data_IF_739362224489
#
_entry.id   IF_739362224489
#
_cell.length_a   1.000
_cell.length_b   1.000
_cell.length_c   1.000
_cell.angle_alpha   90.00
_cell.angle_beta   90.00
_cell.angle_gamma   90.00
#
_symmetry.space_group_name_H-M   'P 1'
#
loop_
_entity.id
_entity.type
_entity.pdbx_description
1 polymer ?
#
# COMPACT_ATOMS: atom_id res chain seq x y z
N UNK A 1 -68.89 -27.05 4.85
CA UNK A 1 -68.41 -27.09 3.91
C UNK A 1 -68.14 -25.47 3.54
N UNK A 2 -66.68 -24.76 3.53
CA UNK A 2 -65.92 -25.35 2.87
C UNK A 2 -64.77 -23.80 3.52
N UNK A 3 -63.75 -23.96 4.29
CA UNK A 3 -62.29 -22.69 4.85
C UNK A 3 -62.10 -22.58 3.42
N UNK A 4 -61.87 -21.61 2.81
CA UNK A 4 -61.02 -21.01 1.87
C UNK A 4 -59.84 -19.85 2.75
N UNK A 5 -58.73 -21.07 3.27
CA UNK A 5 -57.57 -20.03 3.80
C UNK A 5 -56.74 -20.16 2.49
N UNK A 6 -56.49 -18.54 2.43
CA UNK A 6 -55.69 -18.04 1.53
C UNK A 6 -54.27 -18.15 1.58
N UNK A 7 -53.69 -19.38 0.61
CA UNK A 7 -52.40 -19.35 0.69
C UNK A 7 -51.55 -19.05 0.11
N UNK A 8 -51.46 -17.37 -0.21
CA UNK A 8 -50.94 -16.46 -0.66
C UNK A 8 -49.79 -15.85 0.37
N UNK A 9 -49.74 -16.31 1.69
CA UNK A 9 -49.01 -15.07 2.46
C UNK A 9 -47.63 -16.32 2.85
N UNK A 10 -47.06 -17.58 2.21
CA UNK A 10 -46.23 -18.26 2.93
C UNK A 10 -44.65 -17.90 1.55
N UNK A 11 -45.13 -17.57 0.80
CA UNK A 11 -43.88 -17.43 0.08
C UNK A 11 -42.49 -16.18 -0.01
N UNK A 12 -43.60 -15.14 0.36
CA UNK A 12 -42.73 -14.06 0.55
C UNK A 12 -41.42 -13.73 1.81
N UNK A 13 -42.27 -14.84 3.12
CA UNK A 13 -41.47 -15.00 3.65
C UNK A 13 -40.21 -15.59 3.87
N UNK A 14 -40.27 -16.55 2.90
CA UNK A 14 -38.88 -17.50 2.99
C UNK A 14 -37.81 -17.03 1.78
N UNK A 15 -38.32 -16.07 1.07
CA UNK A 15 -37.28 -15.23 0.07
C UNK A 15 -36.78 -14.32 0.78
N UNK A 16 -37.23 -13.73 1.72
CA UNK A 16 -36.67 -12.63 3.08
C UNK A 16 -35.45 -13.02 3.51
N UNK A 17 -35.70 -14.49 4.41
CA UNK A 17 -35.07 -15.29 4.99
C UNK A 17 -33.60 -15.77 4.27
N UNK A 18 -34.14 -16.04 2.69
CA UNK A 18 -33.03 -17.01 1.97
C UNK A 18 -31.75 -15.39 1.18
N UNK A 19 -32.99 -14.39 1.18
CA UNK A 19 -32.28 -12.76 0.50
C UNK A 19 -30.95 -12.28 1.69
N UNK A 20 -31.41 -12.69 3.61
CA UNK A 20 -30.43 -12.08 4.31
C UNK A 20 -29.26 -13.29 4.45
N UNK A 21 -29.60 -14.72 4.33
CA UNK A 21 -28.91 -15.26 4.76
C UNK A 21 -27.86 -15.96 3.31
N UNK A 22 -28.20 -15.34 2.53
CA UNK A 22 -27.06 -15.00 0.80
C UNK A 22 -26.87 -13.67 0.96
N UNK A 23 -27.10 -12.31 1.40
CA UNK A 23 -25.88 -10.95 1.75
C UNK A 23 -25.40 -11.08 3.05
N UNK A 24 -25.61 -12.24 4.08
CA UNK A 24 -24.43 -12.40 5.06
C UNK A 24 -23.78 -13.42 5.12
N UNK A 25 -23.73 -14.42 3.87
CA UNK A 25 -22.81 -15.09 3.32
C UNK A 25 -21.84 -14.37 2.29
N UNK A 26 -22.39 -13.32 1.26
CA UNK A 26 -21.37 -12.80 0.69
C UNK A 26 -20.78 -11.72 1.05
N UNK A 27 -21.46 -10.94 2.28
CA UNK A 27 -20.67 -9.99 3.04
C UNK A 27 -19.52 -10.24 3.97
N UNK A 28 -19.47 -11.78 4.42
CA UNK A 28 -18.31 -12.42 5.32
C UNK A 28 -17.23 -12.78 3.79
N UNK A 29 -17.31 -12.95 3.06
CA UNK A 29 -16.31 -12.92 1.66
C UNK A 29 -15.78 -11.75 1.70
N UNK A 30 -16.33 -10.61 1.67
CA UNK A 30 -15.82 -9.35 1.61
C UNK A 30 -14.91 -8.80 2.72
N UNK A 31 -14.79 -9.21 3.83
CA UNK A 31 -13.95 -8.41 5.18
C UNK A 31 -12.88 -9.35 5.12
N UNK A 32 -12.23 -10.12 4.42
CA UNK A 32 -10.63 -9.93 4.47
C UNK A 32 -9.53 -8.98 4.77
N UNK A 33 -9.12 -9.38 6.01
CA UNK A 33 -8.13 -7.46 6.15
C UNK A 33 -7.15 -7.28 5.09
N UNK A 34 -7.22 -6.51 4.93
CA UNK A 34 -5.62 -5.65 3.56
C UNK A 34 -4.35 -6.18 4.44
N UNK A 35 -3.29 -6.66 3.47
CA UNK A 35 -2.05 -6.45 4.25
C UNK A 35 -1.31 -5.78 3.20
N UNK A 36 -0.37 -5.07 3.90
CA UNK A 36 0.90 -4.52 3.39
C UNK A 36 2.30 -4.57 3.96
N UNK A 37 3.58 -5.11 3.28
CA UNK A 37 4.81 -4.83 3.67
C UNK A 37 5.38 -3.54 3.89
N UNK A 38 5.70 -3.26 4.91
CA UNK A 38 6.24 -1.70 4.80
C UNK A 38 7.52 -1.97 4.79
N UNK A 39 8.86 -1.66 3.81
CA UNK A 39 10.21 -1.78 3.68
C UNK A 39 10.94 -0.57 5.03
N UNK A 40 11.91 -1.05 5.73
CA UNK A 40 12.61 -0.33 6.98
C UNK A 40 14.13 -0.16 6.94
N UNK A 41 14.74 0.67 6.12
CA UNK A 41 16.45 0.59 5.97
C UNK A 41 17.40 1.62 6.60
N UNK A 42 18.40 1.36 6.63
CA UNK A 42 18.80 2.57 7.51
C UNK A 42 19.10 3.64 6.95
N UNK A 43 18.69 4.97 7.66
CA UNK A 43 18.35 6.19 6.94
C UNK A 43 17.09 6.07 5.94
N UNK A 44 16.57 5.69 6.27
CA UNK A 44 15.27 5.59 5.35
C UNK A 44 14.80 6.85 6.10
N UNK A 45 13.36 7.81 5.38
CA UNK A 45 12.70 8.67 5.67
C UNK A 45 11.72 8.98 6.82
N UNK A 46 12.37 9.11 8.11
CA UNK A 46 11.02 8.38 9.12
C UNK A 46 9.55 8.92 9.23
N UNK A 47 9.22 10.59 8.13
CA UNK A 47 8.05 10.98 8.61
C UNK A 47 7.27 10.22 7.15
N UNK A 48 8.03 9.83 5.99
CA UNK A 48 7.38 9.07 4.54
C UNK A 48 6.81 7.53 5.46
N UNK A 49 8.09 6.92 6.20
CA UNK A 49 7.48 5.59 6.88
C UNK A 49 6.70 5.78 7.83
N UNK A 50 6.58 6.57 8.82
CA UNK A 50 5.91 6.42 9.86
C UNK A 50 4.53 7.22 9.48
N UNK A 51 4.30 7.61 9.01
CA UNK A 51 3.06 8.11 8.08
C UNK A 51 2.23 6.92 7.29
N UNK A 52 3.40 6.20 6.38
CA UNK A 52 2.32 5.49 5.65
C UNK A 52 2.38 4.21 6.36
N UNK A 53 2.63 3.78 7.46
CA UNK A 53 2.56 2.51 8.29
C UNK A 53 1.21 3.08 9.06
N UNK A 54 1.02 4.80 9.43
CA UNK A 54 0.13 4.66 10.79
C UNK A 54 -0.95 4.97 9.97
N UNK A 55 -1.47 5.29 8.58
CA UNK A 55 -2.14 6.00 8.17
C UNK A 55 -2.97 4.56 7.55
N UNK A 56 -1.90 3.54 6.87
CA UNK A 56 -2.73 2.32 6.32
C UNK A 56 -3.17 1.54 7.55
N UNK A 57 -2.50 1.56 9.01
CA UNK A 57 -3.42 0.58 9.92
C UNK A 57 -4.48 1.18 10.25
N UNK A 58 -4.40 2.81 10.61
CA UNK A 58 -6.25 3.17 10.67
C UNK A 58 -7.14 3.26 9.53
N UNK A 59 -6.61 2.93 8.09
CA UNK A 59 -7.11 2.37 6.92
C UNK A 59 -8.12 0.54 7.16
N UNK A 60 -7.14 0.45 8.59
CA UNK A 60 -7.33 -1.22 8.43
C UNK A 60 -6.49 -2.37 7.70
N UNK A 61 -5.51 -1.93 7.05
CA UNK A 61 -4.69 -2.09 6.71
C UNK A 61 -4.03 -3.34 7.58
N UNK A 62 -3.40 -4.79 7.91
CA UNK A 62 -2.55 -4.94 8.56
C UNK A 62 -1.05 -4.62 7.87
N UNK A 63 -0.32 -3.77 8.40
CA UNK A 63 0.59 -3.84 8.10
C UNK A 63 2.19 -4.25 8.70
N UNK A 64 2.68 -5.29 8.60
CA UNK A 64 3.95 -5.82 8.69
C UNK A 64 5.34 -5.08 8.01
N UNK A 65 6.20 -4.26 8.99
CA UNK A 65 7.23 -3.59 8.81
C UNK A 65 8.41 -4.38 8.58
N UNK A 66 9.32 -4.67 7.79
CA UNK A 66 10.59 -5.40 7.54
C UNK A 66 11.97 -4.66 7.77
N UNK A 67 12.46 -4.99 8.42
CA UNK A 67 13.66 -4.20 8.74
C UNK A 67 14.75 -4.68 7.59
N UNK A 68 15.70 -3.68 7.11
CA UNK A 68 16.85 -3.98 6.05
C UNK A 68 18.07 -3.79 6.29
N UNK A 69 19.12 -4.08 6.71
CA UNK A 69 19.22 -5.87 6.91
C UNK A 69 17.93 -6.24 8.05
N UNK A 70 18.23 -7.44 8.25
CA UNK A 70 17.57 -8.36 9.64
C UNK A 70 18.51 -7.43 10.62
N UNK A 71 17.22 -6.47 11.24
CA UNK A 71 18.08 -5.59 12.22
C UNK A 71 17.30 -5.33 13.27
N UNK A 72 17.61 -5.50 14.79
CA UNK A 72 16.69 -5.03 15.69
C UNK A 72 15.88 -3.73 15.62
N UNK A 73 17.06 -2.91 15.30
CA UNK A 73 16.25 -1.19 15.30
C UNK A 73 17.09 -0.78 13.89
N UNK A 74 16.33 0.05 13.46
CA UNK A 74 16.48 0.68 12.23
C UNK A 74 16.95 2.33 12.96
N UNK A 75 18.10 2.81 12.25
CA UNK A 75 18.45 4.50 12.45
C UNK A 75 17.95 5.02 11.14
N UNK A 76 17.19 6.07 11.14
CA UNK A 76 16.43 6.95 10.37
C UNK A 76 17.46 7.67 10.06
N UNK A 77 16.98 8.69 9.09
CA UNK A 77 17.35 9.74 8.42
C UNK A 77 17.86 10.95 8.92
N UNK A 78 17.07 11.54 10.13
CA UNK A 78 17.39 12.38 11.65
C UNK A 78 17.63 11.59 12.56
N UNK A 79 17.80 10.55 12.81
CA UNK A 79 18.25 10.11 13.60
C UNK A 79 17.15 9.32 14.84
N UNK A 80 16.14 9.50 13.87
CA UNK A 80 14.72 8.47 14.52
C UNK A 80 15.29 6.99 14.41
N UNK A 81 15.56 6.26 15.91
CA UNK A 81 15.42 4.80 15.94
C UNK A 81 13.99 4.34 15.88
N UNK A 82 13.53 2.97 14.92
CA UNK A 82 12.31 2.57 14.44
C UNK A 82 12.81 0.86 15.10
N UNK A 83 12.01 0.29 15.31
CA UNK A 83 11.97 -1.55 15.94
C UNK A 83 11.30 -2.02 14.80
N UNK A 84 11.51 -2.42 13.49
CA UNK A 84 10.65 -3.55 12.58
C UNK A 84 9.81 -4.76 13.30
N UNK A 85 9.18 -5.16 12.82
CA UNK A 85 8.32 -6.06 12.90
C UNK A 85 8.97 -7.51 13.02
N UNK A 86 9.61 -7.07 12.13
CA UNK A 86 10.41 -8.64 11.25
C UNK A 86 11.75 -8.21 10.57
N UNK A 87 12.74 -9.02 10.23
CA UNK A 87 13.79 -9.29 9.40
C UNK A 87 13.14 -9.32 7.98
N UNK A 88 13.66 -8.74 6.53
CA UNK A 88 13.66 -8.74 5.65
C UNK A 88 13.81 -10.20 4.82
N UNK A 89 14.77 -11.15 5.33
CA UNK A 89 14.46 -12.01 5.10
C UNK A 89 13.19 -13.38 5.76
N UNK A 90 12.64 -12.72 7.01
CA UNK A 90 11.39 -13.20 7.07
C UNK A 90 10.10 -13.04 6.21
N UNK A 91 10.00 -11.98 5.29
CA UNK A 91 8.79 -11.03 4.94
C UNK A 91 8.25 -12.05 3.11
N UNK A 92 7.55 -12.90 4.08
CA UNK A 92 7.28 -14.08 2.75
C UNK A 92 5.61 -13.12 2.15
N UNK A 93 5.53 -13.20 1.12
CA UNK A 93 3.86 -12.99 0.87
C UNK A 93 2.91 -13.84 0.91
N UNK A 94 1.88 -13.59 0.38
CA UNK A 94 1.54 -12.41 -0.96
C UNK A 94 0.93 -11.51 -0.01
N UNK A 95 1.76 -10.33 0.17
CA UNK A 95 1.16 -8.86 0.60
C UNK A 95 0.12 -8.36 -0.58
N UNK A 96 -0.67 -7.32 -0.43
CA UNK A 96 -1.73 -6.67 -1.34
C UNK A 96 -1.04 -5.74 -1.75
N UNK A 97 -0.10 -5.07 -0.99
CA UNK A 97 0.93 -3.86 -1.12
C UNK A 97 2.55 -4.06 -0.46
N UNK A 98 3.45 -3.69 -1.56
CA UNK A 98 4.71 -3.27 -0.74
C UNK A 98 4.91 -1.46 -0.80
N UNK A 99 5.41 -1.52 0.31
CA UNK A 99 5.40 0.06 0.17
C UNK A 99 6.75 0.68 0.65
N UNK A 100 7.65 1.20 0.05
CA UNK A 100 9.01 1.74 0.25
C UNK A 100 9.09 3.19 0.14
N UNK A 101 9.04 3.55 1.75
CA UNK A 101 9.43 4.67 2.04
C UNK A 101 10.82 5.47 1.63
N UNK A 102 11.24 6.98 1.56
CA UNK A 102 12.05 7.40 0.51
C UNK A 102 13.39 7.58 2.12
N UNK A 103 14.09 8.72 1.69
CA UNK A 103 15.31 8.45 2.26
C UNK A 103 16.25 8.29 1.45
N UNK A 104 17.52 8.78 1.05
CA UNK A 104 18.84 8.52 0.27
C UNK A 104 19.46 7.45 0.77
N UNK A 105 19.50 6.83 2.16
CA UNK A 105 20.30 5.87 2.92
C UNK A 105 19.20 4.27 2.76
N UNK A 106 17.56 4.60 2.84
CA UNK A 106 17.19 3.55 2.91
C UNK A 106 16.84 3.31 1.42
N UNK A 107 16.76 3.88 0.73
CA UNK A 107 16.43 3.54 -0.77
C UNK A 107 17.55 3.16 -1.51
N UNK A 108 18.37 3.65 -1.16
CA UNK A 108 19.90 2.55 -1.60
C UNK A 108 20.02 1.38 -0.87
N UNK A 109 19.64 1.36 0.35
CA UNK A 109 19.75 -0.30 0.67
C UNK A 109 18.79 -0.63 0.02
N UNK A 110 17.32 -0.56 -0.10
CA UNK A 110 16.54 -1.19 -0.76
C UNK A 110 16.87 -1.64 -2.07
N UNK A 111 17.38 -0.73 -2.98
CA UNK A 111 18.05 -1.50 -4.61
C UNK A 111 19.17 -1.77 -4.24
N UNK A 112 20.13 -1.81 -3.09
CA UNK A 112 20.86 -3.08 -3.54
C UNK A 112 20.14 -4.37 -2.43
N UNK A 113 19.23 -4.17 -2.11
CA UNK A 113 18.78 -6.13 -1.68
C UNK A 113 17.87 -7.13 -2.49
N UNK A 114 18.90 -7.89 -3.04
CA UNK A 114 18.35 -8.95 -3.73
C UNK A 114 17.21 -9.60 -2.55
N UNK A 115 16.98 -9.97 -2.10
CA UNK A 115 15.25 -9.85 -1.07
C UNK A 115 14.39 -9.04 -1.36
N UNK A 116 14.39 -7.54 -1.64
CA UNK A 116 13.58 -6.48 -2.31
C UNK A 116 13.54 -6.84 -3.42
N UNK A 117 14.50 -6.86 -4.24
CA UNK A 117 14.24 -7.40 -5.68
C UNK A 117 13.27 -8.46 -6.08
N UNK A 118 13.27 -9.19 -5.70
CA UNK A 118 12.98 -10.69 -5.71
C UNK A 118 11.39 -10.59 -5.04
N UNK A 119 10.96 -9.90 -4.15
CA UNK A 119 9.46 -9.07 -3.32
C UNK A 119 9.16 -8.54 -4.80
N UNK A 120 9.98 -7.63 -5.23
CA UNK A 120 9.41 -6.28 -6.13
C UNK A 120 8.46 -7.08 -7.86
N UNK A 121 9.35 -8.15 -7.74
CA UNK A 121 9.41 -8.82 -9.42
C UNK A 121 8.23 -9.68 -9.10
N UNK A 122 8.27 -10.34 -8.15
CA UNK A 122 7.02 -11.00 -7.84
C UNK A 122 5.87 -10.19 -7.64
N UNK A 123 5.78 -9.90 -6.69
CA UNK A 123 4.50 -8.55 -7.13
C UNK A 123 4.24 -7.72 -7.97
N UNK A 124 5.09 -7.73 -9.05
CA UNK A 124 4.56 -6.93 -10.32
C UNK A 124 3.88 -8.31 -10.74
N UNK A 125 4.78 -9.36 -10.98
CA UNK A 125 4.05 -10.27 -11.62
C UNK A 125 2.99 -10.76 -11.32
N UNK A 126 2.36 -10.61 -10.37
CA UNK A 126 0.93 -11.14 -9.96
C UNK A 126 -0.05 -9.85 -10.17
N UNK A 127 0.67 -8.36 -10.63
CA UNK A 127 -0.11 -7.36 -11.16
C UNK A 127 -0.73 -6.81 -9.35
N UNK A 128 -0.05 -7.09 -8.18
CA UNK A 128 -0.43 -6.75 -6.83
C UNK A 128 0.14 -5.02 -6.66
N UNK A 129 0.02 -4.13 -6.23
CA UNK A 129 0.20 -2.92 -5.45
C UNK A 129 2.08 -3.17 -5.41
N UNK A 130 2.65 -1.88 -5.83
CA UNK A 130 3.39 -1.31 -5.31
C UNK A 130 3.46 0.14 -5.20
N UNK A 131 3.75 0.56 -4.29
CA UNK A 131 4.18 2.10 -3.39
C UNK A 131 5.44 2.29 -3.37
N UNK A 132 5.61 3.59 -4.01
CA UNK A 132 7.09 4.19 -3.44
C UNK A 132 7.12 5.54 -3.38
N UNK A 133 7.73 6.54 -2.34
CA UNK A 133 8.07 7.53 -2.45
C UNK A 133 8.92 8.13 -2.36
N UNK A 134 9.57 9.39 -2.72
CA UNK A 134 10.36 9.96 -2.26
C UNK A 134 11.60 9.57 -3.61
N UNK A 135 12.71 9.31 -2.88
CA UNK A 135 14.18 8.63 -3.32
C UNK A 135 13.47 6.99 -3.79
N UNK A 136 12.73 6.24 -3.13
CA UNK A 136 12.29 4.71 -3.13
C UNK A 136 11.82 4.96 -4.59
N UNK A 137 11.60 5.36 -5.71
CA UNK A 137 11.35 5.10 -6.75
C UNK A 137 12.38 4.70 -7.35
N UNK A 138 13.86 4.96 -7.40
CA UNK A 138 15.37 4.59 -7.44
C UNK A 138 15.41 2.85 -7.26
N UNK A 139 14.84 2.42 -6.73
CA UNK A 139 14.51 1.19 -6.37
C UNK A 139 14.15 0.49 -7.02
N UNK A 140 13.05 0.86 -7.04
CA UNK A 140 12.06 0.02 -8.54
C UNK A 140 13.09 0.09 -9.98
N UNK A 141 13.37 0.86 -10.63
CA UNK A 141 14.96 1.33 -11.33
C UNK A 141 15.59 0.50 -11.56
N UNK A 142 16.13 0.37 -10.13
CA UNK A 142 17.71 -0.94 -9.65
C UNK A 142 17.26 -1.77 -10.28
N UNK A 143 15.55 -2.37 -9.68
CA UNK A 143 15.21 -3.65 -9.67
C UNK A 143 14.52 -4.32 -11.34
N UNK A 144 14.29 -3.54 -12.25
CA UNK A 144 13.37 -3.12 -13.52
C UNK A 144 11.92 -4.00 -13.59
N UNK A 145 11.62 -2.68 -12.02
CA UNK A 145 10.22 -2.83 -11.81
C UNK A 145 9.48 -1.88 -12.09
N UNK A 146 8.26 -2.14 -13.17
CA UNK A 146 7.23 -0.95 -13.42
C UNK A 146 7.97 -0.18 -14.30
N UNK A 147 9.38 -0.68 -15.51
CA UNK A 147 9.27 0.10 -16.44
C UNK A 147 7.59 0.02 -17.24
N UNK A 148 8.32 1.02 -18.61
CA UNK A 148 6.93 1.67 -19.00
C UNK A 148 5.52 2.72 -18.48
N UNK A 149 6.11 2.70 -16.91
CA UNK A 149 4.86 3.12 -16.05
C UNK A 149 5.55 5.06 -15.83
N UNK A 150 4.01 5.30 -15.77
CA UNK A 150 4.15 7.11 -15.07
C UNK A 150 4.79 7.01 -13.75
N UNK A 151 5.62 7.78 -13.63
CA UNK A 151 6.23 7.81 -11.92
C UNK A 151 6.03 9.25 -11.61
N UNK A 152 6.27 9.60 -10.45
CA UNK A 152 6.95 10.74 -10.01
C UNK A 152 8.09 9.71 -8.52
N UNK A 153 9.13 11.15 -8.28
CA UNK A 153 9.44 11.08 -6.74
C UNK A 153 9.90 12.36 -6.64
N UNK A 154 11.58 12.13 -5.59
CA UNK A 154 11.68 13.57 -5.28
C UNK A 154 12.74 14.22 -6.74
N UNK A 155 12.43 15.56 -6.51
CA UNK A 155 12.92 16.28 -7.57
C UNK A 155 14.71 15.77 -8.19
N UNK A 156 15.03 15.89 -6.44
CA UNK A 156 16.42 15.28 -6.80
C UNK A 156 16.86 14.32 -7.74
N UNK A 157 15.60 13.46 -7.77
CA UNK A 157 15.89 11.78 -8.36
C UNK A 157 15.62 11.77 -9.66
N UNK A 158 14.80 12.94 -10.07
CA UNK A 158 14.80 12.79 -11.50
C UNK A 158 15.00 12.50 -12.83
N UNK A 159 16.54 13.41 -12.67
CA UNK A 159 17.31 13.04 -13.84
C UNK A 159 17.79 11.16 -13.55
N UNK A 160 17.97 10.51 -12.43
CA UNK A 160 18.36 9.35 -12.62
C UNK A 160 17.39 8.39 -13.10
N UNK A 161 15.84 9.25 -12.56
CA UNK A 161 14.59 8.14 -13.01
C UNK A 161 14.51 8.19 -14.80
N UNK A 162 14.63 9.47 -15.40
CA UNK A 162 14.32 9.54 -16.80
C UNK A 162 15.48 9.10 -17.69
N UNK A 163 16.61 8.70 -16.73
CA UNK A 163 17.83 8.13 -17.51
C UNK A 163 17.27 6.56 -18.43
N UNK A 164 17.74 6.19 -19.38
CA UNK A 164 17.48 4.97 -19.88
C UNK A 164 16.32 5.00 -20.52
N UNK A 165 15.09 6.43 -20.26
CA UNK A 165 13.73 6.50 -21.26
C UNK A 165 12.79 5.27 -20.86
N UNK A 166 12.72 4.40 -19.69
CA UNK A 166 12.26 3.75 -19.37
C UNK A 166 10.78 3.35 -18.18
N UNK A 167 11.17 5.16 -18.10
CA UNK A 167 9.85 5.45 -17.21
C UNK A 167 9.66 6.81 -17.58
N UNK A 168 8.15 7.36 -17.83
CA UNK A 168 7.40 8.40 -18.02
C UNK A 168 7.30 9.43 -16.40
N UNK A 169 8.26 10.41 -16.68
CA UNK A 169 7.98 10.91 -15.54
C UNK A 169 7.03 12.47 -15.29
N UNK A 170 6.45 12.15 -14.12
CA UNK A 170 5.35 13.74 -14.49
C UNK A 170 5.70 14.75 -12.88
N UNK A 171 5.05 15.47 -12.29
CA UNK A 171 5.73 16.88 -11.56
C UNK A 171 4.52 16.86 -10.51
N UNK A 172 2.84 15.91 -10.83
CA UNK A 172 1.90 15.47 -9.68
C UNK A 172 2.41 14.92 -8.30
N UNK A 173 1.61 15.52 -7.20
CA UNK A 173 1.83 14.72 -6.08
C UNK A 173 1.96 13.68 -5.86
N UNK A 174 0.76 12.42 -6.40
CA UNK A 174 0.99 11.40 -6.25
C UNK A 174 0.76 11.06 -7.61
N UNK A 175 1.32 9.88 -8.57
CA UNK A 175 0.81 9.06 -9.76
C UNK A 175 0.41 7.94 -9.57
N UNK A 176 -0.75 7.46 -9.54
CA UNK A 176 -1.43 6.10 -9.77
C UNK A 176 -1.42 5.44 -11.38
N UNK A 177 -0.72 4.63 -11.85
CA UNK A 177 -0.50 4.46 -13.20
C UNK A 177 -0.75 2.53 -13.06
N UNK A 178 -1.89 2.30 -13.58
CA UNK A 178 -2.04 0.42 -13.10
C UNK A 178 -1.86 0.51 -11.78
N UNK A 179 -0.89 -0.25 -11.29
CA UNK A 179 -0.99 -0.99 -9.80
C UNK A 179 0.20 -0.44 -9.43
N UNK A 180 0.94 0.86 -10.03
CA UNK A 180 1.98 1.58 -8.73
C UNK A 180 1.06 3.09 -9.22
N UNK A 181 2.11 3.47 -7.44
CA UNK A 181 1.87 3.95 -6.83
C UNK A 181 3.13 4.93 -6.59
N UNK A 182 3.22 6.39 -7.21
CA UNK A 182 4.33 6.87 -6.78
C UNK A 182 4.14 8.41 -6.33
N UNK A 183 5.09 9.11 -5.21
CA UNK A 183 4.83 10.04 -4.67
C UNK A 183 6.66 11.00 -4.90
N UNK A 184 6.25 12.37 -4.20
CA UNK A 184 7.48 13.01 -4.05
C UNK A 184 8.16 12.99 -2.87
N UNK A 185 7.70 13.23 -1.51
CA UNK A 185 8.18 13.31 -0.72
C UNK A 185 7.57 13.99 1.07
N UNK A 186 7.84 14.29 2.22
CA UNK A 186 7.57 14.47 2.87
C UNK A 186 6.25 15.03 3.14
N UNK A 187 6.34 16.23 2.30
CA UNK A 187 5.06 16.91 2.46
C UNK A 187 4.02 16.35 1.19
N UNK A 188 4.33 15.12 0.85
CA UNK A 188 3.31 14.64 0.10
C UNK A 188 3.13 12.81 1.22
N UNK A 189 3.20 12.72 2.03
CA UNK A 189 3.55 11.48 2.22
C UNK A 189 2.15 10.83 2.82
N UNK A 190 0.80 12.03 3.29
CA UNK A 190 -0.33 11.83 3.70
C UNK A 190 -1.19 11.50 1.98
N UNK A 191 -1.38 12.37 1.76
CA UNK A 191 -1.92 11.84 0.13
C UNK A 191 -1.79 10.52 -0.29
N UNK A 192 0.13 10.32 -0.35
CA UNK A 192 0.30 9.08 -0.75
C UNK A 192 -0.14 7.86 0.10
N UNK A 193 -0.06 7.98 1.45
CA UNK A 193 -1.17 6.66 1.73
C UNK A 193 -2.21 6.36 2.07
N UNK A 194 -3.19 7.80 2.05
CA UNK A 194 -4.42 7.47 1.64
C UNK A 194 -4.99 7.57 0.79
N UNK A 195 -4.01 7.40 -0.80
CA UNK A 195 -4.14 6.87 -1.95
C UNK A 195 -4.11 5.16 -2.05
N UNK A 196 -3.04 4.64 -1.20
CA UNK A 196 -2.62 3.03 -0.90
C UNK A 196 -4.47 2.57 -0.49
N UNK A 197 -4.53 3.12 0.64
CA UNK A 197 -6.07 3.35 1.43
C UNK A 197 -7.25 3.10 0.45
N UNK A 198 -7.52 4.22 -0.16
CA UNK A 198 -8.51 4.74 -1.61
C UNK A 198 -8.02 2.93 -2.26
N UNK A 199 -7.14 2.65 -2.41
CA UNK A 199 -7.07 1.65 -3.83
C UNK A 199 -7.04 0.19 -3.17
N UNK A 200 -6.97 0.26 -1.61
CA UNK A 200 -6.58 -1.20 -1.13
C UNK A 200 -8.55 -1.53 -0.30
N UNK A 201 -9.17 -0.30 -0.03
CA UNK A 201 -10.19 -0.69 1.14
C UNK A 201 -11.21 0.13 0.67
N UNK A 202 -10.82 1.47 -0.39
CA UNK A 202 -12.27 2.35 -0.58
C UNK A 202 -12.41 3.51 -0.35
N UNK A 203 -12.02 4.16 -1.25
CA UNK A 203 -12.62 5.70 -1.57
C UNK A 203 -13.40 6.37 0.33
N UNK A 204 -14.47 5.48 0.38
CA UNK A 204 -14.99 6.10 1.61
C UNK A 204 -13.93 6.35 2.40
N UNK A 205 -13.61 4.99 2.80
CA UNK A 205 -12.65 4.67 4.09
C UNK A 205 -11.74 5.59 3.95
N UNK A 206 -11.18 6.38 3.03
CA UNK A 206 -9.52 7.04 3.17
C UNK A 206 -10.35 8.51 3.66
N UNK A 207 -11.81 8.95 3.06
CA UNK A 207 -11.51 9.97 3.49
C UNK A 207 -12.40 9.73 4.64
N UNK A 208 -12.97 9.05 5.28
CA UNK A 208 -13.28 8.43 7.01
C UNK A 208 -11.84 8.91 7.89
N UNK A 209 -10.60 7.90 7.21
CA UNK A 209 -9.17 8.21 7.92
C UNK A 209 -8.44 9.99 7.69
N UNK A 210 -8.79 10.37 6.64
CA UNK A 210 -8.34 11.84 6.27
C UNK A 210 -9.21 12.44 7.72
N UNK A 211 -10.47 12.48 7.40
CA UNK A 211 -10.81 13.42 8.45
C UNK A 211 -10.52 13.06 9.41
N UNK A 212 -10.66 11.86 10.59
CA UNK A 212 -10.02 11.70 11.72
C UNK A 212 -8.87 12.53 12.10
N UNK A 213 -7.80 12.53 11.34
CA UNK A 213 -6.50 13.26 11.00
C UNK A 213 -6.44 14.53 11.15
N UNK A 214 -7.35 15.05 10.57
CA UNK A 214 -7.55 16.59 10.46
C UNK A 214 -7.36 17.42 8.99
N UNK A 215 -7.14 16.32 8.06
CA UNK A 215 -7.43 16.54 6.64
C UNK A 215 -8.00 16.25 5.34
N UNK A 216 -7.93 17.01 4.64
CA UNK A 216 -8.88 16.76 3.25
C UNK A 216 -8.19 16.49 2.58
N UNK A 217 -9.16 14.34 1.89
CA UNK A 217 -8.84 13.47 0.68
C UNK A 217 -10.10 13.42 -0.02
#
# INVERSE_FOLDING_TARGET
MSGYVDKRFSSCYAGAKRRQIFNKQYSNASNMSKNALVFLGPGAEEMEFVIAADVLRRGGIQVTVAGLPDSAVVKCSRDVNIKPDIGVSEAKGPYDVLVLPGGLGGSKAMAESEAVGELLKEQEKAGRWIAAICAAPTALKAHHVAEGKTITCYPAMRAQMEEGGKYKYKEDKVIVDGNVITSRGPGTAFDFALVIVDKLVGKEKASEVAKSMLLSY
#
